data_IF_420090515214
#
_entry.id   IF_420090515214
#
_cell.length_a   1.000
_cell.length_b   1.000
_cell.length_c   1.000
_cell.angle_alpha   90.00
_cell.angle_beta   90.00
_cell.angle_gamma   90.00
#
_symmetry.space_group_name_H-M   'P 1'
#
loop_
_entity.id
_entity.type
_entity.pdbx_description
1 polymer ?
#
# COMPACT_ATOMS: atom_id res chain seq x y z
N UNK A 1 -10.48 35.45 21.48
CA UNK A 1 -10.39 34.68 20.47
C UNK A 1 -9.41 33.31 20.69
N UNK A 2 -9.89 32.17 20.05
CA UNK A 2 -9.50 30.89 20.30
C UNK A 2 -8.51 30.41 20.03
N UNK A 3 -7.96 29.84 21.63
CA UNK A 3 -6.41 29.06 21.30
C UNK A 3 -6.95 27.93 20.94
N UNK A 4 -6.11 27.94 19.18
CA UNK A 4 -6.06 26.18 18.65
C UNK A 4 -5.07 25.29 19.51
N UNK A 5 -5.30 24.64 20.03
CA UNK A 5 -4.96 23.53 20.34
C UNK A 5 -4.69 22.31 19.15
N UNK A 6 -3.38 23.02 18.80
CA UNK A 6 -2.84 21.64 17.52
C UNK A 6 -1.60 21.06 18.80
N UNK A 7 -2.40 19.60 18.39
CA UNK A 7 -1.88 18.04 18.70
C UNK A 7 -1.08 17.94 18.27
N UNK A 8 0.13 17.04 18.85
CA UNK A 8 1.55 16.62 18.22
C UNK A 8 1.06 16.49 16.90
N UNK A 9 1.99 17.21 15.50
CA UNK A 9 2.16 16.86 14.91
C UNK A 9 2.82 15.98 14.44
N UNK A 10 2.25 14.99 13.67
CA UNK A 10 2.87 13.12 13.52
C UNK A 10 3.87 13.91 12.43
N UNK A 11 5.32 13.48 12.98
CA UNK A 11 6.74 13.44 12.73
C UNK A 11 6.74 12.89 11.13
N UNK A 12 6.71 13.57 10.29
CA UNK A 12 6.62 12.78 8.67
C UNK A 12 7.69 12.91 8.50
N UNK A 13 8.90 13.28 8.98
CA UNK A 13 10.39 13.07 8.38
C UNK A 13 10.48 12.20 7.34
N UNK A 14 10.62 12.92 6.25
CA UNK A 14 11.02 11.58 5.20
C UNK A 14 12.25 11.27 5.45
N UNK A 15 12.46 9.66 5.35
CA UNK A 15 13.78 8.90 5.61
C UNK A 15 13.76 8.66 4.25
N UNK A 16 15.05 9.07 3.38
CA UNK A 16 16.00 8.72 2.35
C UNK A 16 16.70 7.46 2.83
N UNK A 17 15.84 6.16 2.05
CA UNK A 17 16.60 5.17 1.96
C UNK A 17 16.77 4.41 0.23
N UNK A 18 17.90 4.35 -0.06
CA UNK A 18 17.70 3.73 -0.93
C UNK A 18 18.04 1.91 -0.69
N UNK A 19 16.88 1.63 -1.79
CA UNK A 19 16.68 0.35 -2.20
C UNK A 19 16.38 0.05 -3.70
N UNK A 20 17.19 -0.91 -4.07
CA UNK A 20 17.03 -1.13 -5.21
C UNK A 20 16.20 -1.78 -6.09
N UNK A 21 15.08 -1.81 -6.69
CA UNK A 21 14.35 -2.81 -6.89
C UNK A 21 14.86 -3.78 -7.88
N UNK A 22 14.44 -5.12 -8.16
CA UNK A 22 14.49 -6.23 -9.07
C UNK A 22 13.94 -5.17 -10.62
N UNK A 23 15.17 -5.58 -11.67
CA UNK A 23 14.73 -5.14 -12.99
C UNK A 23 13.50 -5.95 -13.81
N UNK A 24 12.89 -6.29 -13.30
CA UNK A 24 11.34 -6.60 -13.45
C UNK A 24 10.22 -5.57 -13.19
N UNK A 25 10.23 -5.55 -11.95
CA UNK A 25 9.77 -4.51 -11.19
C UNK A 25 10.01 -2.90 -11.63
N UNK A 26 11.34 -2.76 -11.87
CA UNK A 26 11.18 -1.16 -12.52
C UNK A 26 10.86 -1.11 -13.51
N UNK A 27 10.95 -2.05 -14.67
CA UNK A 27 10.31 -2.25 -15.72
C UNK A 27 8.46 -1.62 -16.09
N UNK A 28 8.03 -2.84 -15.35
CA UNK A 28 6.69 -2.72 -14.87
C UNK A 28 6.07 -1.62 -14.46
N UNK A 29 7.12 -0.93 -13.29
CA UNK A 29 6.91 0.53 -12.66
C UNK A 29 6.58 1.58 -14.05
N UNK A 30 7.98 1.56 -14.86
CA UNK A 30 7.83 2.29 -15.85
C UNK A 30 7.27 2.52 -16.94
N UNK A 31 6.32 1.39 -17.06
CA UNK A 31 5.23 1.41 -18.20
C UNK A 31 3.80 1.20 -17.32
N UNK A 32 4.14 0.90 -16.05
CA UNK A 32 2.65 1.59 -15.41
C UNK A 32 2.83 3.39 -15.42
N UNK A 33 3.36 3.76 -15.17
CA UNK A 33 3.77 5.35 -15.03
C UNK A 33 3.30 5.51 -16.47
N UNK A 34 4.06 5.24 -17.80
CA UNK A 34 3.43 5.56 -18.88
C UNK A 34 1.97 5.72 -18.65
N UNK A 35 1.08 4.28 -18.29
CA UNK A 35 0.14 3.97 -18.85
C UNK A 35 -1.26 4.96 -17.54
N UNK A 36 -0.41 5.35 -16.72
CA UNK A 36 -1.20 6.68 -15.58
C UNK A 36 -1.18 7.90 -16.65
N UNK A 37 0.11 8.18 -16.65
CA UNK A 37 -0.11 9.69 -17.88
C UNK A 37 -0.71 9.97 -18.96
N UNK A 38 -1.07 8.58 -19.44
CA UNK A 38 -2.29 8.91 -20.63
C UNK A 38 -3.27 8.55 -20.11
N UNK A 39 -3.44 8.34 -19.32
CA UNK A 39 -4.96 8.01 -18.43
C UNK A 39 -5.62 9.22 -17.64
N UNK A 40 -4.80 9.65 -17.22
CA UNK A 40 -5.31 11.19 -16.44
C UNK A 40 -6.25 12.23 -16.54
N UNK A 41 -6.94 12.33 -16.16
CA UNK A 41 -7.67 13.45 -16.45
C UNK A 41 -7.70 14.89 -15.79
N UNK A 42 -6.25 14.79 -15.59
CA UNK A 42 -5.48 16.27 -14.92
C UNK A 42 -4.46 16.83 -15.92
N UNK A 43 -4.33 16.77 -17.06
CA UNK A 43 -3.65 17.09 -18.11
C UNK A 43 -2.32 17.16 -17.72
N UNK A 44 -1.96 16.35 -17.67
CA UNK A 44 -0.08 16.21 -18.02
C UNK A 44 0.07 14.55 -18.52
N UNK A 45 0.10 14.78 -20.03
CA UNK A 45 0.49 13.22 -20.65
C UNK A 45 1.70 12.81 -20.54
N UNK A 46 2.18 13.19 -18.87
CA UNK A 46 3.84 12.96 -18.97
C UNK A 46 3.65 11.80 -18.03
N UNK A 47 4.58 10.87 -18.95
CA UNK A 47 5.04 9.27 -17.85
C UNK A 47 4.98 10.00 -16.19
N UNK A 48 4.50 8.74 -15.11
CA UNK A 48 5.20 9.45 -13.90
C UNK A 48 6.33 8.25 -13.80
N UNK A 49 7.22 9.05 -12.93
CA UNK A 49 8.48 7.87 -13.09
C UNK A 49 8.74 7.48 -11.76
N UNK A 50 9.00 5.98 -12.29
CA UNK A 50 8.71 4.50 -11.33
C UNK A 50 9.21 4.66 -9.28
N UNK A 51 10.48 5.61 -9.39
CA UNK A 51 10.42 6.37 -8.26
C UNK A 51 9.67 6.90 -6.89
N UNK A 52 8.49 7.80 -7.96
CA UNK A 52 7.45 8.53 -7.27
C UNK A 52 5.98 7.76 -6.97
N UNK A 53 6.05 6.40 -7.67
CA UNK A 53 4.70 5.93 -7.68
C UNK A 53 5.15 4.84 -6.70
N UNK A 54 6.47 4.59 -5.97
CA UNK A 54 6.71 3.65 -5.24
C UNK A 54 5.81 4.04 -3.67
N UNK A 55 6.13 5.57 -3.07
CA UNK A 55 5.79 5.64 -2.08
C UNK A 55 4.03 5.60 -1.56
N UNK A 56 3.40 6.46 -2.78
CA UNK A 56 1.98 6.27 -2.88
C UNK A 56 1.34 5.26 -3.14
N UNK A 57 1.56 3.89 -3.50
CA UNK A 57 1.31 2.71 -4.03
C UNK A 57 1.31 1.61 -2.55
N UNK A 58 2.33 1.77 -2.43
CA UNK A 58 2.86 1.08 -0.85
C UNK A 58 2.24 1.59 0.23
N UNK A 59 1.71 3.27 0.77
CA UNK A 59 0.84 3.53 1.27
C UNK A 59 -0.37 3.35 1.35
N UNK A 60 -0.51 3.37 0.12
CA UNK A 60 -2.28 2.64 -0.26
C UNK A 60 -2.34 1.35 -0.15
N UNK A 61 -1.10 0.26 -0.03
CA UNK A 61 -1.69 -1.07 -0.18
C UNK A 61 -1.47 -1.49 1.04
N UNK A 62 -0.61 -0.68 2.09
CA UNK A 62 -0.73 -0.81 3.77
C UNK A 62 -1.92 -0.37 4.26
N UNK A 63 -3.10 0.78 3.85
CA UNK A 63 -3.56 1.34 4.18
C UNK A 63 -5.38 0.29 4.08
N UNK A 64 -5.31 -0.20 2.93
CA UNK A 64 -6.33 -1.58 2.71
C UNK A 64 -5.89 -2.82 2.61
N UNK A 65 -4.92 -2.67 3.28
CA UNK A 65 -4.57 -4.14 3.77
C UNK A 65 -5.05 -5.07 5.32
N UNK A 66 -5.67 -5.66 5.28
CA UNK A 66 -6.55 -5.97 5.94
C UNK A 66 -6.58 -7.00 7.01
N UNK A 67 -5.25 -7.74 6.61
CA UNK A 67 -4.41 -8.11 8.00
C UNK A 67 -3.58 -7.37 9.14
N UNK A 68 -3.23 -6.55 7.97
CA UNK A 68 -2.34 -5.30 8.85
C UNK A 68 -3.32 -4.36 9.66
N UNK A 69 -4.48 -4.09 9.31
CA UNK A 69 -5.65 -3.44 9.96
C UNK A 69 -6.30 -4.43 11.43
N UNK A 70 -6.38 -5.66 10.97
CA UNK A 70 -6.87 -6.09 12.08
C UNK A 70 -5.97 -6.56 12.85
N UNK A 71 -4.49 -6.52 12.47
CA UNK A 71 -3.70 -6.82 13.98
C UNK A 71 -2.89 -5.27 14.91
N UNK A 72 -3.44 -3.91 13.46
CA UNK A 72 -3.70 -2.96 14.27
C UNK A 72 -4.92 -2.83 15.39
N UNK A 73 -5.59 -3.08 14.76
CA UNK A 73 -6.93 -3.36 16.17
C UNK A 73 -6.81 -4.23 17.30
N UNK A 74 -5.81 -5.15 17.54
CA UNK A 74 -5.64 -5.68 18.25
C UNK A 74 -6.45 -7.13 18.25
N UNK A 75 -6.84 -7.46 16.85
CA UNK A 75 -7.79 -8.53 16.44
C UNK A 75 -6.77 -9.77 16.42
N UNK A 76 -6.70 -11.06 16.82
CA UNK A 76 -6.21 -11.80 16.11
C UNK A 76 -6.13 -12.19 14.82
N UNK A 77 -5.35 -11.28 14.17
CA UNK A 77 -5.29 -11.77 12.95
C UNK A 77 -4.92 -13.12 12.31
N UNK A 78 -4.75 -14.33 13.41
CA UNK A 78 -4.09 -15.42 12.90
C UNK A 78 -4.80 -16.62 12.71
N UNK A 79 -5.82 -16.20 13.03
CA UNK A 79 -6.98 -17.62 12.63
C UNK A 79 -8.03 -17.55 11.34
N UNK A 80 -7.96 -16.79 10.86
CA UNK A 80 -8.71 -16.47 9.52
C UNK A 80 -7.62 -16.69 8.58
N UNK A 81 -6.17 -15.71 8.69
CA UNK A 81 -5.42 -15.40 7.40
C UNK A 81 -4.92 -16.74 6.65
N UNK A 82 -4.08 -17.51 7.70
CA UNK A 82 -3.49 -18.56 6.97
C UNK A 82 -4.95 -19.57 6.31
N UNK A 83 -6.06 -19.72 6.61
CA UNK A 83 -7.43 -20.13 5.68
C UNK A 83 -7.59 -19.94 4.38
N UNK A 84 -7.35 -18.58 4.76
CA UNK A 84 -7.60 -17.87 2.89
C UNK A 84 -6.70 -18.02 1.63
N UNK A 85 -5.34 -17.94 1.76
CA UNK A 85 -4.27 -18.11 1.56
C UNK A 85 -4.05 -19.70 0.62
N UNK A 86 -4.60 -20.45 1.63
CA UNK A 86 -4.81 -21.79 0.64
C UNK A 86 -5.86 -22.30 0.60
N UNK A 87 -6.84 -21.78 -0.57
CA UNK A 87 -7.70 -21.78 -1.24
C UNK A 87 -7.83 -22.43 -2.45
N UNK A 88 -7.73 -23.70 -2.32
CA UNK A 88 -7.94 -25.02 -3.22
C UNK A 88 -8.91 -26.04 -2.49
N UNK A 89 -9.58 -25.75 -3.10
CA UNK A 89 -10.93 -27.39 -2.95
C UNK A 89 -11.25 -26.86 -1.87
N UNK A 90 -13.16 -27.62 -1.43
CA UNK A 90 -13.31 -27.43 -1.15
C UNK A 90 -13.86 -28.69 0.64
N UNK A 91 -14.34 -27.69 1.77
CA UNK A 91 -15.04 -28.53 2.44
C UNK A 91 -13.77 -28.56 3.59
N UNK A 92 -13.80 -28.02 4.65
CA UNK A 92 -13.11 -28.29 5.96
C UNK A 92 -13.86 -27.04 6.96
N UNK A 93 -15.21 -27.33 7.75
CA UNK A 93 -15.50 -26.67 8.79
C UNK A 93 -14.21 -26.41 9.65
N UNK A 94 -14.20 -25.04 10.61
CA UNK A 94 -13.09 -25.14 11.49
C UNK A 94 -14.04 -24.88 12.61
N UNK A 95 -14.00 -26.52 12.97
CA UNK A 95 -14.35 -26.71 14.49
C UNK A 95 -13.73 -26.22 15.50
N UNK A 96 -14.04 -25.36 16.81
CA UNK A 96 -14.07 -24.29 17.25
C UNK A 96 -12.95 -25.11 18.39
#
# INVERSE_FOLDING_TARGET
>A
MTKLKLGPIADDTPVKRSVGPPVGLHRGLALYGELLGRAGTGGQGVAVPPQKLVVPKLARCRASDRGFVSAKAGRPAVRDWMCGVQGEGRGGSCVN
#
